data_IF_328700174707
#
_entry.id   IF_328700174707
#
_cell.length_a   1.000
_cell.length_b   1.000
_cell.length_c   1.000
_cell.angle_alpha   90.00
_cell.angle_beta   90.00
_cell.angle_gamma   90.00
#
_symmetry.space_group_name_H-M   'P 1'
#
loop_
_entity.id
_entity.type
_entity.pdbx_description
1 polymer ?
#
# COMPACT_ATOMS: atom_id res chain seq x y z
N UNK A 1 -11.47 3.39 22.90
CA UNK A 1 -11.44 3.14 21.28
C UNK A 1 -9.65 3.62 20.47
N UNK A 2 -9.32 4.87 21.26
CA UNK A 2 -8.27 5.46 20.50
C UNK A 2 -6.90 4.66 21.21
N UNK A 3 -6.96 4.18 22.18
CA UNK A 3 -6.11 2.98 22.99
C UNK A 3 -5.79 1.62 22.25
N UNK A 4 -6.89 1.09 21.94
CA UNK A 4 -6.80 -0.21 20.94
C UNK A 4 -6.47 0.10 19.70
N UNK A 5 -6.97 1.22 18.80
CA UNK A 5 -6.26 1.49 17.58
C UNK A 5 -4.39 1.78 17.89
N UNK A 6 -4.32 2.46 18.49
CA UNK A 6 -2.91 2.57 18.96
C UNK A 6 -2.30 1.19 19.26
N UNK A 7 -2.64 0.55 20.04
CA UNK A 7 -1.68 -1.12 20.18
C UNK A 7 -1.47 -1.50 19.05
N UNK A 8 -2.46 -1.66 18.19
CA UNK A 8 -2.47 -1.97 16.67
C UNK A 8 -1.89 -1.63 16.29
N UNK A 9 -1.65 -0.61 15.64
CA UNK A 9 -0.05 0.26 15.16
C UNK A 9 0.81 0.29 15.61
N UNK A 10 1.14 -0.13 16.70
CA UNK A 10 2.04 -0.02 17.51
C UNK A 10 2.35 -2.02 17.46
N UNK A 11 1.67 -2.88 17.04
CA UNK A 11 1.57 -4.13 16.93
C UNK A 11 1.94 -3.97 15.79
N UNK A 12 2.27 -3.73 14.61
CA UNK A 12 2.51 -3.80 13.23
C UNK A 12 4.23 -4.19 12.89
N UNK A 13 4.91 -3.63 14.18
CA UNK A 13 6.66 -3.80 13.60
C UNK A 13 6.83 -4.93 15.16
N UNK A 14 5.86 -5.70 15.59
CA UNK A 14 6.01 -6.89 16.24
C UNK A 14 7.09 -7.93 15.44
N UNK A 15 8.17 -8.79 16.05
CA UNK A 15 9.04 -9.47 15.81
C UNK A 15 8.21 -11.38 15.32
N UNK A 16 6.92 -10.87 15.86
CA UNK A 16 5.99 -12.10 15.49
C UNK A 16 5.08 -11.87 14.27
N UNK A 17 5.49 -12.42 13.32
CA UNK A 17 4.84 -12.39 11.92
C UNK A 17 3.62 -12.36 11.76
N UNK A 18 3.38 -13.50 12.93
CA UNK A 18 1.37 -13.80 13.03
C UNK A 18 1.18 -12.96 13.99
N UNK A 19 1.21 -12.11 14.64
CA UNK A 19 0.51 -11.38 15.85
C UNK A 19 0.48 -9.78 14.43
N UNK A 20 1.89 -9.68 14.02
CA UNK A 20 1.17 -8.53 13.38
C UNK A 20 0.57 -8.46 12.40
N UNK A 21 0.91 -9.38 11.66
CA UNK A 21 -0.31 -9.88 10.37
C UNK A 21 -2.21 -9.64 10.99
N UNK A 22 -2.07 -9.78 12.15
CA UNK A 22 -2.97 -10.33 12.99
C UNK A 22 -3.87 -8.46 12.99
N UNK A 23 -2.68 -7.74 13.38
CA UNK A 23 -2.62 -6.31 13.44
C UNK A 23 -3.01 -5.43 12.40
N UNK A 24 -2.27 -5.88 11.36
CA UNK A 24 -2.81 -5.33 9.88
C UNK A 24 -4.23 -5.72 9.39
N UNK A 25 -4.21 -6.97 9.67
CA UNK A 25 -5.94 -7.73 9.61
C UNK A 25 -7.36 -6.82 10.25
N UNK A 26 -7.06 -6.20 11.24
CA UNK A 26 -7.83 -5.49 11.89
C UNK A 26 -7.78 -4.17 11.63
N UNK A 27 -6.69 -3.89 12.18
CA UNK A 27 -6.24 -2.27 10.52
C UNK A 27 -7.20 -1.97 9.84
N UNK A 28 -6.65 -2.84 8.54
CA UNK A 28 -7.67 -2.82 7.22
C UNK A 28 -9.15 -2.85 7.65
N UNK A 29 -9.52 -3.74 8.17
CA UNK A 29 -10.89 -3.90 8.71
C UNK A 29 -11.35 -2.37 9.08
N UNK A 30 -10.95 -1.71 10.43
CA UNK A 30 -11.46 -0.83 11.10
C UNK A 30 -10.93 0.23 10.02
N UNK A 31 -9.80 0.48 8.91
CA UNK A 31 -9.95 1.89 7.72
C UNK A 31 -11.07 1.22 6.76
N UNK A 32 -11.74 0.06 7.01
CA UNK A 32 -12.67 -0.25 6.19
C UNK A 32 -14.29 0.53 6.00
N UNK A 33 -14.40 0.81 7.60
CA UNK A 33 -15.52 1.12 8.18
C UNK A 33 -15.65 2.34 8.51
N UNK A 34 -14.54 2.91 9.02
CA UNK A 34 -14.52 4.23 9.98
C UNK A 34 -12.94 5.22 9.00
N UNK A 35 -13.01 6.60 9.92
CA UNK A 35 -11.66 7.28 9.73
C UNK A 35 -10.69 6.96 10.78
N UNK A 36 -11.11 6.14 12.06
CA UNK A 36 -10.08 6.17 13.17
C UNK A 36 -8.60 5.70 12.96
N UNK A 37 -8.64 5.18 11.92
CA UNK A 37 -7.22 4.58 11.36
C UNK A 37 -6.13 5.68 11.16
N UNK A 38 -7.35 6.74 10.09
CA UNK A 38 -6.11 7.57 9.51
C UNK A 38 -5.55 8.91 10.44
N UNK A 39 -5.78 8.92 11.42
CA UNK A 39 -4.46 9.48 12.24
C UNK A 39 -3.05 9.24 12.77
N UNK A 40 -3.19 8.02 12.22
CA UNK A 40 -1.86 6.82 12.21
C UNK A 40 -1.23 7.19 11.08
N UNK A 41 -1.66 7.77 9.40
CA UNK A 41 -1.60 7.51 8.74
C UNK A 41 0.23 8.20 8.34
N UNK A 42 0.82 8.88 9.25
CA UNK A 42 2.42 9.47 8.96
C UNK A 42 2.96 7.95 9.83
N UNK A 43 2.46 6.80 10.62
CA UNK A 43 3.05 6.02 11.11
C UNK A 43 3.20 5.18 9.85
N UNK A 44 2.38 4.59 9.27
CA UNK A 44 2.57 3.95 7.93
C UNK A 44 2.85 4.51 6.93
N UNK A 45 3.26 5.99 6.68
CA UNK A 45 3.94 6.41 5.29
C UNK A 45 5.69 6.32 5.78
N UNK A 46 5.87 6.09 7.31
CA UNK A 46 7.59 6.10 7.76
C UNK A 46 7.32 4.48 7.65
N UNK A 47 6.94 3.60 7.70
CA UNK A 47 6.94 2.40 7.85
C UNK A 47 7.41 1.85 6.24
N UNK A 48 7.20 2.98 5.49
CA UNK A 48 7.46 2.45 3.54
C UNK A 48 9.09 2.24 3.63
N UNK A 49 9.82 3.29 4.38
CA UNK A 49 11.40 3.38 4.26
C UNK A 49 11.86 2.03 5.02
N UNK A 50 11.16 1.14 5.55
CA UNK A 50 11.94 0.33 6.69
C UNK A 50 12.89 -0.84 5.89
N UNK A 51 13.39 -1.29 6.67
CA UNK A 51 14.36 -2.41 5.62
C UNK A 51 14.01 -3.73 5.86
N UNK A 52 13.11 -4.00 6.49
CA UNK A 52 12.25 -5.18 6.60
C UNK A 52 11.14 -5.09 5.68
N UNK A 53 11.09 -5.45 4.51
CA UNK A 53 10.11 -5.72 3.33
C UNK A 53 8.95 -6.06 4.23
N UNK A 54 8.22 -6.96 5.30
CA UNK A 54 7.50 -7.36 5.25
C UNK A 54 6.83 -6.03 6.58
N UNK A 55 7.27 -4.91 7.29
CA UNK A 55 7.27 -3.64 7.59
C UNK A 55 6.82 -3.03 6.41
N UNK A 56 7.10 -2.58 5.39
CA UNK A 56 6.69 -2.06 4.58
C UNK A 56 5.90 -2.02 3.90
N UNK A 57 5.79 -4.06 3.48
CA UNK A 57 4.16 -4.61 3.07
C UNK A 57 3.03 -3.85 4.03
N UNK A 58 3.44 -3.63 5.25
CA UNK A 58 2.04 -3.51 5.44
C UNK A 58 1.86 -1.98 6.08
N UNK A 59 2.80 -1.02 5.89
CA UNK A 59 2.56 0.43 5.54
C UNK A 59 1.67 0.70 4.20
N UNK A 60 2.25 0.17 3.00
CA UNK A 60 1.86 0.12 2.01
C UNK A 60 0.42 -0.62 1.84
N UNK A 61 -0.36 -1.37 2.70
CA UNK A 61 -1.84 -1.64 2.31
C UNK A 61 -2.46 -0.81 3.77
N UNK A 62 -1.85 0.12 4.18
CA UNK A 62 -2.28 0.84 5.22
C UNK A 62 -2.56 2.06 4.95
N UNK A 63 -1.62 2.40 4.24
CA UNK A 63 -1.77 4.10 3.39
C UNK A 63 -2.67 3.42 2.23
N UNK A 64 -2.90 2.73 1.17
CA UNK A 64 -4.05 2.54 0.89
C UNK A 64 -5.26 2.33 0.90
N UNK A 65 -5.94 1.93 2.04
CA UNK A 65 -6.35 1.36 3.03
C UNK A 65 -7.27 2.86 3.41
N UNK A 66 -6.62 3.08 3.88
CA UNK A 66 -6.66 5.10 4.21
C UNK A 66 -6.89 5.90 3.77
N UNK A 67 -6.33 6.03 2.48
CA UNK A 67 -6.48 7.31 1.12
C UNK A 67 -8.21 7.06 1.19
N UNK A 68 -8.94 6.53 1.27
CA UNK A 68 -10.91 6.99 0.98
C UNK A 68 -11.15 8.21 2.62
N UNK A 69 -10.18 8.24 3.31
CA UNK A 69 -10.13 9.14 4.75
C UNK A 69 -9.45 10.18 3.96
N UNK A 70 -8.29 10.63 3.04
CA UNK A 70 -6.84 11.40 2.85
C UNK A 70 -7.66 12.93 2.74
N UNK A 71 -8.62 13.03 3.44
CA UNK A 71 -8.83 14.82 3.12
C UNK A 71 -7.78 15.86 3.33
N UNK A 72 -6.78 15.74 4.17
CA UNK A 72 -5.93 16.51 4.42
C UNK A 72 -4.85 16.27 3.34
N UNK A 73 -5.11 15.41 2.23
CA UNK A 73 -3.75 15.80 1.03
C UNK A 73 -2.53 14.51 1.38
N UNK A 74 -2.59 13.46 2.61
CA UNK A 74 -1.48 13.29 2.98
C UNK A 74 -0.51 11.97 2.15
N UNK A 75 -1.62 11.50 0.72
CA UNK A 75 -1.20 10.89 0.29
C UNK A 75 -0.56 11.21 -0.64
N UNK A 76 -0.89 12.67 -1.57
CA UNK A 76 -0.40 13.36 -2.47
C UNK A 76 1.12 14.06 -1.87
N UNK A 77 1.48 14.20 -0.92
CA UNK A 77 2.88 14.51 -0.24
C UNK A 77 3.77 13.15 -0.40
N UNK A 78 3.37 12.00 -0.32
CA UNK A 78 4.35 10.97 -0.05
C UNK A 78 3.99 9.93 -1.45
N UNK A 79 3.44 10.60 -2.63
CA UNK A 79 2.77 9.79 -3.71
C UNK A 79 4.29 9.04 -4.33
N UNK A 80 5.05 9.70 -4.93
CA UNK A 80 6.83 9.37 -4.82
C UNK A 80 7.15 8.34 -4.61
N UNK A 81 6.97 8.30 -2.99
CA UNK A 81 7.71 7.43 -2.13
C UNK A 81 7.08 6.53 -1.89
N UNK A 82 5.83 6.23 -2.28
CA UNK A 82 4.72 5.01 -2.29
C UNK A 82 4.91 4.15 -3.49
N UNK A 83 4.83 4.97 -4.91
CA UNK A 83 5.06 4.25 -6.28
C UNK A 83 6.50 4.02 -6.04
N UNK A 84 7.64 4.19 -5.86
CA UNK A 84 8.84 3.45 -5.65
C UNK A 84 8.45 1.91 -5.21
N UNK A 85 7.52 1.92 -4.43
CA UNK A 85 7.63 0.19 -4.07
C UNK A 85 7.11 -0.72 -5.20
N UNK A 86 6.24 0.27 -6.65
CA UNK A 86 5.86 -0.84 -7.82
C UNK A 86 6.82 -1.97 -7.89
N UNK A 87 8.76 -1.38 -8.30
CA UNK A 87 9.63 -2.13 -8.31
C UNK A 87 10.61 -2.24 -6.99
N UNK A 88 10.03 -2.86 -5.84
CA UNK A 88 10.23 -3.21 -4.51
C UNK A 88 11.53 -4.36 -4.56
N UNK A 89 12.70 -4.34 -4.23
CA UNK A 89 13.43 -5.35 -3.99
C UNK A 89 13.22 -6.62 -3.95
N UNK A 90 12.19 -6.35 -3.00
CA UNK A 90 11.36 -7.51 -2.63
C UNK A 90 10.18 -7.74 -3.51
N UNK A 91 9.87 -9.04 -4.80
CA UNK A 91 9.12 -9.18 -5.70
C UNK A 91 7.69 -9.08 -4.89
N UNK A 92 7.38 -9.79 -3.64
CA UNK A 92 6.17 -10.02 -3.12
C UNK A 92 5.71 -8.55 -2.73
N UNK A 93 6.41 -7.63 -2.03
CA UNK A 93 6.27 -6.40 -1.54
C UNK A 93 5.76 -5.62 -2.72
N UNK A 94 6.83 -5.47 -3.98
CA UNK A 94 5.75 -4.82 -5.01
C UNK A 94 4.78 -5.57 -5.51
N UNK A 95 4.57 -6.50 -5.55
CA UNK A 95 2.60 -7.35 -6.00
C UNK A 95 1.89 -6.74 -5.17
N UNK A 96 2.41 -6.44 -3.78
CA UNK A 96 1.17 -6.28 -2.79
C UNK A 96 1.32 -4.72 -3.07
N UNK A 97 2.21 -3.58 -3.26
CA UNK A 97 1.85 -2.52 -4.19
C UNK A 97 1.15 -2.49 -5.19
N UNK A 98 1.42 -3.07 -6.10
CA UNK A 98 0.76 -2.32 -7.20
C UNK A 98 -0.79 -3.11 -7.23
N UNK A 99 -1.36 -3.96 -6.22
CA UNK A 99 -2.62 -4.55 -6.05
C UNK A 99 -3.22 -3.73 -5.05
N UNK A 100 -2.53 -2.71 -4.69
CA UNK A 100 -3.54 -1.78 -3.72
C UNK A 100 -3.67 -0.33 -3.98
N UNK A 101 -2.99 -0.13 -5.82
CA UNK A 101 -2.94 0.72 -6.25
C UNK A 101 -4.96 0.89 -6.90
N UNK A 102 -5.53 0.56 -7.33
CA UNK A 102 -6.78 0.53 -7.35
C UNK A 102 -7.56 1.12 -6.58
N UNK A 103 -7.15 1.00 -5.11
CA UNK A 103 -7.56 1.83 -4.16
C UNK A 103 -7.85 3.10 -4.01
N UNK A 104 -6.40 3.31 -4.23
CA UNK A 104 -5.82 4.93 -4.01
C UNK A 104 -6.66 5.52 -5.57
N UNK A 105 -6.93 4.52 -6.68
CA UNK A 105 -6.87 5.94 -7.47
C UNK A 105 -8.72 5.77 -7.55
N UNK A 106 -9.20 4.86 -7.00
CA UNK A 106 -10.47 4.92 -6.67
C UNK A 106 -11.11 6.09 -6.01
N UNK A 107 -9.83 6.41 -4.64
CA UNK A 107 -10.55 7.56 -3.91
C UNK A 107 -9.57 9.31 -4.09
N UNK A 108 -8.61 8.88 -4.44
CA UNK A 108 -7.72 9.45 -4.94
C UNK A 108 -7.93 10.38 -6.67
N UNK A 109 -8.76 10.62 -7.09
CA UNK A 109 -8.49 10.57 -8.67
C UNK A 109 -7.80 11.53 -9.25
N UNK A 110 -7.35 12.77 -8.64
CA UNK A 110 -6.04 13.22 -9.07
C UNK A 110 -4.42 12.39 -9.22
N UNK A 111 -4.19 11.35 -8.28
CA UNK A 111 -3.42 10.47 -8.48
C UNK A 111 -3.52 9.62 -9.71
N UNK A 112 -4.09 9.46 -10.19
CA UNK A 112 -4.26 8.18 -11.01
C UNK A 112 -3.81 8.21 -12.15
N UNK A 113 -3.34 9.44 -12.62
CA UNK A 113 -2.25 9.74 -14.07
C UNK A 113 -0.68 9.27 -13.53
N UNK A 114 -0.25 9.78 -12.41
CA UNK A 114 1.02 9.27 -11.55
C UNK A 114 0.85 7.62 -11.86
N UNK A 115 0.32 7.48 -11.29
CA UNK A 115 -0.21 5.69 -10.61
C UNK A 115 0.14 4.65 -12.20
N UNK A 116 -0.66 5.40 -13.05
CA UNK A 116 -0.49 4.41 -14.18
C UNK A 116 0.81 4.94 -14.90
N UNK A 117 1.40 5.99 -14.66
CA UNK A 117 2.64 6.41 -15.83
C UNK A 117 4.13 5.47 -14.94
N UNK A 118 3.71 5.30 -13.73
CA UNK A 118 4.55 4.77 -12.99
C UNK A 118 4.21 3.21 -13.09
N UNK A 119 3.15 2.47 -13.03
CA UNK A 119 3.07 1.30 -13.57
C UNK A 119 3.54 1.15 -14.73
N UNK A 120 3.78 1.62 -16.29
CA UNK A 120 3.85 1.68 -17.39
C UNK A 120 5.57 1.63 -17.16
N UNK A 121 5.91 2.29 -16.13
CA UNK A 121 7.95 2.48 -16.32
C UNK A 121 8.45 1.83 -15.51
N UNK A 122 7.41 0.57 -14.92
CA UNK A 122 7.88 -0.52 -14.29
C UNK A 122 8.44 -1.76 -15.15
N UNK A 123 9.63 -2.20 -14.08
CA UNK A 123 10.76 -2.64 -14.92
C UNK A 123 10.81 -4.10 -14.54
N UNK A 124 9.88 -5.20 -14.38
CA UNK A 124 9.57 -6.46 -13.56
C UNK A 124 11.03 -7.47 -14.11
N UNK A 125 11.81 -7.48 -15.34
CA UNK A 125 13.09 -7.87 -15.44
C UNK A 125 13.81 -7.74 -14.40
N UNK A 126 13.96 -6.95 -13.53
CA UNK A 126 14.72 -7.91 -12.43
C UNK A 126 14.87 -8.79 -11.63
N UNK A 127 13.64 -9.34 -11.63
CA UNK A 127 12.85 -10.27 -10.99
C UNK A 127 13.51 -11.91 -11.77
N UNK A 128 14.02 -12.94 -10.90
CA UNK A 128 13.43 -14.50 -11.37
C UNK A 128 12.33 -14.64 -12.31
N UNK A 129 12.25 -15.19 -13.32
CA UNK A 129 11.52 -15.29 -14.42
C UNK A 129 10.16 -15.62 -14.25
N UNK A 130 9.94 -16.64 -12.48
CA UNK A 130 8.91 -17.01 -12.26
C UNK A 130 8.11 -15.59 -10.97
N UNK A 131 8.74 -14.78 -11.05
CA UNK A 131 8.05 -13.62 -9.92
C UNK A 131 8.13 -12.45 -11.20
N UNK A 132 8.45 -12.53 -12.15
CA UNK A 132 8.79 -11.72 -13.45
C UNK A 132 7.08 -11.74 -13.90
N UNK A 133 7.01 -13.04 -14.52
CA UNK A 133 5.71 -13.25 -14.65
C UNK A 133 4.42 -12.94 -14.11
N UNK A 134 4.35 -13.10 -12.39
CA UNK A 134 3.28 -12.90 -11.90
C UNK A 134 2.98 -11.20 -11.60
N UNK A 135 4.65 -10.36 -11.78
CA UNK A 135 4.37 -9.15 -11.44
C UNK A 135 4.07 -8.35 -13.13
N UNK A 136 3.88 -8.65 -13.83
CA UNK A 136 3.81 -8.25 -15.03
C UNK A 136 2.38 -8.40 -15.31
N UNK A 137 1.72 -10.03 -14.46
CA UNK A 137 0.11 -10.20 -14.25
C UNK A 137 -0.67 -8.68 -13.61
N UNK A 138 0.08 -8.68 -12.30
CA UNK A 138 -0.77 -7.52 -11.49
C UNK A 138 -0.53 -6.44 -12.05
N UNK A 139 0.11 -5.86 -12.83
CA UNK A 139 0.32 -4.56 -13.23
C UNK A 139 -0.54 -4.66 -14.37
N UNK A 140 -1.10 -5.69 -15.46
CA UNK A 140 -1.97 -5.68 -16.25
C UNK A 140 -3.25 -5.52 -15.28
N UNK A 141 -3.46 -6.22 -15.03
CA UNK A 141 -4.86 -6.59 -14.02
C UNK A 141 -5.08 -5.02 -13.15
N UNK A 142 -4.02 -4.28 -12.61
CA UNK A 142 -4.09 -3.14 -11.69
C UNK A 142 -4.28 -2.28 -13.02
N UNK A 143 -4.09 -1.73 -14.15
CA UNK A 143 -4.13 -1.40 -15.01
C UNK A 143 -5.96 -1.14 -15.24
N UNK A 144 -6.07 -2.37 -15.83
CA UNK A 144 -7.34 -2.80 -15.86
C UNK A 144 -8.70 -2.66 -15.15
N UNK A 145 -8.22 -2.54 -13.83
CA UNK A 145 -9.06 -2.18 -12.84
C UNK A 145 -9.31 -0.68 -12.54
N UNK A 146 -8.09 0.18 -12.90
CA UNK A 146 -7.92 1.75 -13.28
C UNK A 146 -9.15 2.06 -14.21
N UNK A 147 -8.98 1.64 -15.16
CA UNK A 147 -9.48 2.08 -16.05
C UNK A 147 -10.87 1.79 -15.97
N UNK A 148 -11.40 1.08 -15.42
CA UNK A 148 -12.87 0.70 -15.19
C UNK A 148 -13.03 1.28 -14.26
N UNK A 149 -12.93 2.30 -13.15
CA UNK A 149 -12.91 3.52 -12.74
C UNK A 149 -13.70 4.48 -13.27
N UNK A 150 -14.84 4.40 -13.65
CA UNK A 150 -15.44 5.70 -14.90
C UNK A 150 -16.01 6.58 -13.46
#
# INVERSE_FOLDING_TARGET
>A
MVDYIQDLVNGLIDSDDKKAYQCLKQLKNESNQSNVVYPFFGVFADMLDHENSYIRTRGIILVAANAQWDNDYKIDEIIDKFLIHITDDKPIAARQCIKVLPIVAKFKPDLRLDIINALHRANPSRYKESMQSLVVKDIQKCLNDIQSLS
#
